data_IF_235579091152
#
_entry.id   IF_235579091152
#
_cell.length_a   1.000
_cell.length_b   1.000
_cell.length_c   1.000
_cell.angle_alpha   90.00
_cell.angle_beta   90.00
_cell.angle_gamma   90.00
#
_symmetry.space_group_name_H-M   'P 1'
#
loop_
_entity.id
_entity.type
_entity.pdbx_description
1 polymer ?
#
# COMPACT_ATOMS: atom_id res chain seq x y z
N UNK A 1 41.44 -19.85 -31.17
CA UNK A 1 39.83 -20.68 -31.45
C UNK A 1 39.42 -20.52 -29.76
N UNK A 2 38.60 -19.53 -29.40
CA UNK A 2 38.20 -19.71 -27.71
C UNK A 2 36.26 -19.28 -28.58
N UNK A 3 35.00 -20.36 -28.53
CA UNK A 3 33.82 -19.81 -28.24
C UNK A 3 33.24 -19.34 -27.15
N UNK A 4 33.12 -18.52 -27.52
CA UNK A 4 32.08 -17.52 -26.24
C UNK A 4 30.87 -17.88 -26.81
N UNK A 5 29.71 -18.92 -26.43
CA UNK A 5 28.39 -18.52 -26.48
C UNK A 5 27.85 -17.81 -25.19
N UNK A 6 27.35 -16.37 -26.54
CA UNK A 6 26.19 -15.77 -25.74
C UNK A 6 25.08 -16.52 -25.54
N UNK A 7 24.56 -16.86 -24.52
CA UNK A 7 23.21 -17.33 -24.23
C UNK A 7 22.39 -15.90 -23.91
N UNK A 8 21.32 -15.47 -25.28
CA UNK A 8 20.86 -14.50 -25.11
C UNK A 8 19.37 -14.95 -24.47
N UNK A 9 19.59 -13.83 -22.60
CA UNK A 9 18.43 -14.14 -21.77
C UNK A 9 17.82 -12.99 -22.37
N UNK A 10 16.84 -13.45 -23.21
CA UNK A 10 15.65 -12.27 -23.27
C UNK A 10 14.96 -11.88 -21.90
N UNK A 11 16.42 -10.48 -21.18
CA UNK A 11 15.13 -10.26 -20.62
C UNK A 11 14.19 -9.56 -20.93
N UNK A 12 12.88 -9.82 -20.53
CA UNK A 12 11.47 -9.47 -21.05
C UNK A 12 11.68 -7.97 -20.19
N UNK A 13 12.37 -6.83 -20.56
CA UNK A 13 11.87 -5.53 -20.31
C UNK A 13 10.79 -5.23 -19.94
N UNK A 14 10.22 -5.46 -19.22
CA UNK A 14 8.76 -5.27 -18.56
C UNK A 14 8.38 -3.47 -19.19
N UNK A 15 7.89 -2.79 -19.63
CA UNK A 15 7.68 -1.42 -19.95
C UNK A 15 7.45 -1.67 -18.19
N UNK A 16 8.29 -1.35 -17.51
CA UNK A 16 7.84 -0.42 -15.97
C UNK A 16 7.76 0.81 -16.03
N UNK A 17 6.27 0.59 -16.27
CA UNK A 17 5.65 1.97 -15.94
C UNK A 17 5.51 2.22 -14.41
N UNK A 18 6.35 3.54 -14.79
CA UNK A 18 6.75 4.27 -13.15
C UNK A 18 5.81 4.28 -12.84
N UNK A 19 5.40 3.89 -11.46
CA UNK A 19 4.38 4.75 -10.38
C UNK A 19 4.27 6.35 -10.66
N UNK A 20 2.98 6.86 -10.79
CA UNK A 20 2.65 8.39 -10.75
C UNK A 20 1.53 8.60 -10.08
N UNK A 21 1.62 8.84 -9.65
CA UNK A 21 0.52 9.67 -8.30
C UNK A 21 -0.64 10.09 -8.75
N UNK A 22 -0.37 11.14 -9.44
CA UNK A 22 -1.77 11.48 -10.18
C UNK A 22 -2.57 10.35 -11.53
N UNK A 23 -1.55 9.86 -11.83
CA UNK A 23 -2.30 8.67 -12.58
C UNK A 23 -2.91 7.29 -11.46
N UNK A 24 -2.29 7.26 -10.89
CA UNK A 24 -2.53 6.56 -9.33
C UNK A 24 -3.97 6.46 -8.85
N UNK A 25 -4.05 8.09 -8.66
CA UNK A 25 -5.73 8.67 -7.84
C UNK A 25 -6.97 8.49 -9.28
N UNK A 26 -6.41 8.69 -10.51
CA UNK A 26 -7.52 8.87 -11.19
C UNK A 26 -7.81 7.26 -11.49
N UNK A 27 -6.74 6.22 -11.54
CA UNK A 27 -7.44 4.74 -12.00
C UNK A 27 -8.09 4.43 -10.33
N UNK A 28 -7.77 4.91 -8.94
CA UNK A 28 -8.54 4.29 -7.83
C UNK A 28 -9.80 4.77 -8.16
N UNK A 29 -10.21 6.57 -8.37
CA UNK A 29 -11.52 7.42 -8.57
C UNK A 29 -12.17 6.55 -9.51
N UNK A 30 -12.06 5.98 -10.64
CA UNK A 30 -12.09 5.22 -11.43
C UNK A 30 -12.52 3.57 -11.25
N UNK A 31 -11.75 3.04 -10.54
CA UNK A 31 -12.66 1.59 -9.88
C UNK A 31 -13.39 1.80 -8.79
N UNK A 32 -13.64 3.19 -8.30
CA UNK A 32 -14.57 3.37 -7.05
C UNK A 32 -16.39 3.30 -7.56
N UNK A 33 -15.80 3.66 -9.35
CA UNK A 33 -17.37 3.31 -9.93
C UNK A 33 -17.45 2.09 -10.44
N UNK A 34 -17.23 0.91 -10.20
CA UNK A 34 -17.23 -0.88 -10.46
C UNK A 34 -17.71 -1.18 -9.49
N UNK A 35 -18.59 -2.32 -10.20
CA UNK A 35 -19.72 -2.71 -9.24
C UNK A 35 -19.09 -2.98 -7.99
N UNK A 36 -17.78 -3.87 -7.72
CA UNK A 36 -17.11 -4.34 -6.73
C UNK A 36 -15.50 -3.05 -6.02
N UNK A 37 -15.84 -2.15 -5.90
CA UNK A 37 -14.98 -0.72 -5.76
C UNK A 37 -14.40 -0.94 -5.05
N UNK A 38 -14.30 -2.25 -3.51
CA UNK A 38 -13.42 -1.87 -2.72
C UNK A 38 -12.13 -3.51 -3.35
N UNK A 39 -12.78 -4.27 -3.74
CA UNK A 39 -11.81 -4.82 -4.50
C UNK A 39 -10.99 -4.21 -5.99
N UNK A 40 -11.67 -3.98 -6.80
CA UNK A 40 -11.14 -2.99 -7.98
C UNK A 40 -10.00 -2.05 -7.82
N UNK A 41 -10.00 -1.36 -6.42
CA UNK A 41 -9.09 -0.64 -5.95
C UNK A 41 -7.88 -1.27 -5.09
N UNK A 42 -8.27 -2.18 -4.55
CA UNK A 42 -6.75 -3.30 -3.95
C UNK A 42 -6.18 -4.12 -5.55
N UNK A 43 -6.60 -4.35 -6.24
CA UNK A 43 -6.26 -5.10 -7.68
C UNK A 43 -4.88 -3.43 -7.94
N UNK A 44 -5.65 -2.69 -7.94
CA UNK A 44 -4.46 -1.47 -8.75
C UNK A 44 -3.65 -1.32 -6.98
N UNK A 45 -3.86 -1.07 -6.01
CA UNK A 45 -3.32 -1.14 -4.88
C UNK A 45 -1.98 -2.48 -4.79
N UNK A 46 -2.43 -3.45 -4.76
CA UNK A 46 -1.26 -4.37 -4.61
C UNK A 46 -0.54 -4.66 -6.49
N UNK A 47 -0.52 -3.84 -7.51
CA UNK A 47 0.42 -3.64 -8.13
C UNK A 47 1.21 -2.64 -8.02
N UNK A 48 0.64 -1.78 -7.81
CA UNK A 48 2.18 -0.35 -7.27
C UNK A 48 2.54 -1.01 -6.32
N UNK A 49 2.31 -1.10 -5.13
CA UNK A 49 2.95 -1.71 -4.49
C UNK A 49 4.40 -2.93 -4.23
N UNK A 50 3.62 -3.77 -5.56
CA UNK A 50 4.67 -4.92 -6.08
C UNK A 50 5.87 -4.02 -7.14
N UNK A 51 5.85 -3.34 -6.96
CA UNK A 51 7.56 -2.34 -7.17
C UNK A 51 7.73 -0.95 -6.46
N UNK A 52 8.27 -1.65 -5.20
CA UNK A 52 8.30 -0.78 -4.21
C UNK A 52 9.66 0.49 -4.68
N UNK A 53 10.58 -0.13 -5.71
CA UNK A 53 11.49 1.27 -6.16
C UNK A 53 10.49 1.83 -7.35
N UNK A 54 9.66 1.69 -7.79
CA UNK A 54 8.84 2.61 -8.60
C UNK A 54 8.48 3.57 -7.91
N UNK A 55 7.75 2.98 -6.68
CA UNK A 55 7.12 4.17 -6.24
C UNK A 55 7.66 4.80 -4.98
N UNK A 56 8.45 4.32 -4.04
CA UNK A 56 9.96 5.40 -3.57
C UNK A 56 10.43 6.88 -4.65
N UNK A 57 10.52 5.87 -5.99
CA UNK A 57 11.35 7.02 -6.72
C UNK A 57 10.38 8.14 -7.45
N UNK A 58 9.06 8.11 -6.76
CA UNK A 58 7.82 9.33 -6.95
C UNK A 58 7.47 10.15 -5.91
N UNK A 59 7.10 9.18 -4.61
CA UNK A 59 6.80 9.86 -3.76
C UNK A 59 8.21 10.07 -2.38
N UNK A 60 9.27 9.89 -2.66
CA UNK A 60 10.36 9.91 -1.89
C UNK A 60 10.76 8.86 -0.94
N UNK A 61 11.90 8.85 -0.58
CA UNK A 61 12.14 7.39 0.67
C UNK A 61 11.79 7.98 1.85
N UNK A 62 11.37 7.14 2.90
CA UNK A 62 10.97 7.70 4.15
C UNK A 62 12.65 8.03 4.91
N UNK A 63 12.10 9.26 5.54
CA UNK A 63 12.57 10.26 5.96
C UNK A 63 12.31 10.42 7.60
N UNK A 64 10.97 10.34 8.04
CA UNK A 64 10.45 10.64 9.25
C UNK A 64 9.67 9.98 9.20
N UNK A 65 8.96 9.13 10.42
CA UNK A 65 7.73 8.37 11.04
C UNK A 65 6.80 9.91 11.30
N UNK A 66 5.57 9.23 10.59
CA UNK A 66 4.52 10.05 10.41
C UNK A 66 3.32 9.72 9.37
N UNK A 67 2.26 9.92 9.36
CA UNK A 67 0.80 10.23 8.35
C UNK A 67 1.43 11.38 6.96
N UNK A 68 1.70 10.98 6.02
CA UNK A 68 1.90 12.32 4.81
C UNK A 68 0.87 11.95 3.99
N UNK A 69 0.27 13.17 3.94
CA UNK A 69 -1.11 13.37 2.84
C UNK A 69 -0.57 13.40 1.16
N UNK A 70 -0.61 12.51 0.49
CA UNK A 70 -0.37 12.21 -0.45
C UNK A 70 -1.31 12.70 -1.80
N UNK A 71 -2.37 12.71 -1.30
CA UNK A 71 -4.03 13.33 -2.45
C UNK A 71 -4.63 13.71 -1.10
N UNK A 72 -5.48 14.42 -1.48
CA UNK A 72 -7.12 14.84 -0.87
C UNK A 72 -7.65 15.39 -1.63
N UNK A 73 -9.09 15.04 -1.48
CA UNK A 73 -10.34 15.63 -2.38
C UNK A 73 -11.76 14.91 -1.53
N UNK A 74 -12.63 15.31 -1.70
CA UNK A 74 -14.11 14.94 -1.04
C UNK A 74 -14.72 13.13 -1.02
N UNK A 75 -13.96 12.61 -2.13
CA UNK A 75 -14.20 11.35 -2.95
C UNK A 75 -12.98 10.54 -2.27
N UNK A 76 -11.63 10.49 -2.65
CA UNK A 76 -10.36 9.98 -2.21
C UNK A 76 -9.47 10.78 -1.62
N UNK A 77 -9.08 10.00 -0.41
CA UNK A 77 -8.10 10.42 0.49
C UNK A 77 -6.62 9.52 0.08
N UNK A 78 -5.49 9.79 -0.33
CA UNK A 78 -4.12 9.30 -0.27
C UNK A 78 -3.41 9.09 0.49
N UNK A 79 -3.20 8.29 1.46
CA UNK A 79 -1.75 8.45 2.72
C UNK A 79 -0.41 7.71 2.15
N UNK A 80 0.27 8.14 2.51
CA UNK A 80 1.65 7.24 2.95
C UNK A 80 2.24 7.45 4.06
N UNK A 81 2.28 6.64 4.76
CA UNK A 81 2.18 6.20 6.31
C UNK A 81 3.66 5.47 6.40
N UNK A 82 4.72 6.51 7.35
CA UNK A 82 6.04 5.74 7.70
C UNK A 82 5.73 5.34 9.01
N UNK A 83 6.15 4.73 9.35
CA UNK A 83 6.27 3.71 11.21
C UNK A 83 7.48 3.72 11.59
N UNK A 84 7.73 4.35 12.89
CA UNK A 84 9.10 4.19 13.28
C UNK A 84 9.33 3.06 13.92
N UNK A 85 10.51 2.42 14.66
CA UNK A 85 10.44 1.56 14.96
C UNK A 85 9.94 1.55 16.46
N UNK A 86 8.80 0.37 16.39
CA UNK A 86 7.97 0.57 18.26
C UNK A 86 6.60 1.42 17.99
N UNK A 87 6.69 1.49 16.77
CA UNK A 87 5.26 3.14 16.67
C UNK A 87 4.14 1.90 16.97
N UNK A 88 3.08 2.49 17.26
CA UNK A 88 1.95 1.44 17.61
C UNK A 88 0.72 2.80 17.60
N UNK A 89 -0.61 2.51 16.73
CA UNK A 89 -1.63 3.74 16.89
C UNK A 89 -2.79 2.80 17.60
N UNK A 90 -3.87 3.86 18.06
CA UNK A 90 -4.10 3.41 19.42
C UNK A 90 -5.63 2.67 18.30
N UNK A 91 -6.35 1.75 18.78
CA UNK A 91 -7.29 0.88 18.51
C UNK A 91 -8.06 2.38 17.93
N UNK A 92 -8.72 2.16 16.51
CA UNK A 92 -9.79 3.05 16.13
C UNK A 92 -10.59 2.65 14.47
N UNK A 93 -11.80 3.13 14.47
CA UNK A 93 -12.38 2.66 13.37
C UNK A 93 -11.92 3.75 12.04
N UNK A 94 -12.57 3.42 10.87
CA UNK A 94 -12.48 3.88 9.90
C UNK A 94 -13.38 4.97 9.63
N UNK A 95 -14.85 3.81 10.14
CA UNK A 95 -16.01 4.56 9.69
C UNK A 95 -16.48 4.31 8.13
N UNK A 96 -15.35 3.76 7.19
CA UNK A 96 -15.45 3.65 5.70
C UNK A 96 -14.60 2.50 5.20
N UNK A 97 -14.74 2.06 4.05
CA UNK A 97 -13.61 1.30 3.67
C UNK A 97 -11.99 1.55 3.50
N UNK A 98 -11.14 1.17 3.53
CA UNK A 98 -9.83 1.18 3.61
C UNK A 98 -8.85 0.59 3.05
N UNK A 99 -8.07 0.34 2.03
CA UNK A 99 -7.23 -0.47 1.55
C UNK A 99 -5.97 -0.13 1.39
N UNK A 100 -4.94 -0.53 2.33
CA UNK A 100 -3.69 -0.66 2.75
C UNK A 100 -2.61 -1.74 1.88
N UNK A 101 -1.44 -1.08 1.09
CA UNK A 101 -0.67 -1.60 0.77
C UNK A 101 0.65 -1.13 1.12
N UNK A 102 1.24 -2.89 1.91
CA UNK A 102 2.77 -2.46 2.60
C UNK A 102 3.86 -2.72 0.87
N UNK A 103 4.62 -1.83 1.16
CA UNK A 103 5.66 -1.87 0.40
C UNK A 103 6.72 -1.86 0.55
N UNK A 104 7.26 -1.37 1.45
CA UNK A 104 8.70 -2.10 2.63
C UNK A 104 8.17 -2.03 4.16
N UNK A 105 9.02 -3.19 4.49
CA UNK A 105 8.51 -3.57 5.81
C UNK A 105 7.72 -4.48 6.06
N UNK A 106 7.21 -4.39 7.41
CA UNK A 106 6.18 -4.82 8.30
C UNK A 106 5.14 -4.55 9.12
N UNK A 107 4.22 -4.95 8.95
CA UNK A 107 3.09 -4.03 9.99
C UNK A 107 2.09 -5.71 10.80
N UNK A 108 2.18 -5.14 11.80
CA UNK A 108 1.32 -6.18 12.79
C UNK A 108 0.27 -5.64 13.26
N UNK A 109 -1.05 -5.84 12.43
CA UNK A 109 -2.77 -5.38 13.01
C UNK A 109 -3.24 -6.17 14.30
N UNK A 110 -3.49 -5.42 15.22
CA UNK A 110 -4.52 -5.63 16.18
C UNK A 110 -5.51 -5.58 15.93
N UNK A 111 -6.61 -6.67 16.20
CA UNK A 111 -8.30 -6.29 15.83
C UNK A 111 -8.88 -6.62 17.26
N UNK A 112 -9.64 -5.77 17.62
CA UNK A 112 -10.42 -4.85 18.86
C UNK A 112 -11.98 -5.29 18.07
N UNK A 113 -13.33 -5.69 19.06
CA UNK A 113 -14.60 -5.60 19.37
C UNK A 113 -15.00 -4.88 20.64
N UNK A 114 -15.83 -4.13 20.06
CA UNK A 114 -16.42 -3.15 21.33
C UNK A 114 -16.85 -4.32 22.23
N UNK A 115 -16.71 -3.83 23.34
CA UNK A 115 -17.28 -5.04 24.35
C UNK A 115 -18.16 -4.17 25.59
N UNK A 116 -19.37 -4.37 26.26
CA UNK A 116 -19.74 -3.46 27.29
C UNK A 116 -19.15 -3.59 28.66
N UNK A 117 -18.28 -5.05 29.16
CA UNK A 117 -17.29 -4.76 30.10
C UNK A 117 -15.92 -3.97 29.77
N UNK A 118 -15.32 -4.20 29.35
CA UNK A 118 -14.10 -4.18 28.93
C UNK A 118 -13.46 -2.65 27.90
N UNK A 119 -14.84 -2.32 27.47
CA UNK A 119 -14.56 -1.30 26.42
C UNK A 119 -13.92 -2.31 25.54
N UNK A 120 -12.92 -2.56 24.86
CA UNK A 120 -12.17 -3.12 23.88
C UNK A 120 -11.53 -4.40 24.39
N UNK A 121 -12.09 -5.67 23.40
CA UNK A 121 -11.90 -6.92 23.70
C UNK A 121 -10.96 -6.91 22.74
N UNK A 122 -9.16 -7.54 22.61
CA UNK A 122 -8.66 -8.02 21.94
C UNK A 122 -8.94 -9.43 20.91
N UNK A 123 -9.09 -9.56 19.60
CA UNK A 123 -9.44 -10.77 19.09
C UNK A 123 -7.64 -11.37 18.37
N UNK A 124 -7.04 -11.05 18.43
CA UNK A 124 -5.56 -11.27 17.74
C UNK A 124 -4.71 -10.30 16.73
N UNK A 125 -3.89 -10.82 15.92
CA UNK A 125 -3.65 -9.85 15.57
C UNK A 125 -2.52 -10.68 14.18
N UNK A 126 -2.34 -9.98 13.11
CA UNK A 126 -1.89 -9.97 11.56
C UNK A 126 -0.81 -9.82 11.62
N UNK A 127 0.09 -10.33 10.92
CA UNK A 127 1.56 -9.24 10.43
C UNK A 127 1.22 -9.60 8.67
N UNK A 128 1.13 -8.03 7.85
CA UNK A 128 1.01 -7.83 6.58
C UNK A 128 2.62 -7.33 6.47
N UNK A 129 3.12 -8.03 4.94
CA UNK A 129 4.05 -7.41 4.87
C UNK A 129 5.29 -8.88 4.37
N UNK A 130 6.39 -8.60 4.19
CA UNK A 130 7.05 -9.40 3.47
C UNK A 130 7.60 -9.95 4.64
#
# INVERSE_FOLDING_TARGET
MWLIEKKSLKLRLRSEKLFELEQFCLDCRKAMKETDPQRAVREIVAREVADPISLMKAIGEPERAGVNTLHRSDDLTVLNLIWGPEMSLMPHDHNMWAVIGIYDGREENTFYRRSPDDGLTKLGSKSNGS
#
